data_IF_771777447043
#
_entry.id   IF_771777447043
#
_cell.length_a   1.000
_cell.length_b   1.000
_cell.length_c   1.000
_cell.angle_alpha   90.00
_cell.angle_beta   90.00
_cell.angle_gamma   90.00
#
_symmetry.space_group_name_H-M   'P 1'
#
loop_
_entity.id
_entity.type
_entity.pdbx_description
1 polymer ?
#
# COMPACT_ATOMS: atom_id res chain seq x y z
N UNK A 1 18.91 1.23 2.14
CA UNK A 1 17.48 1.56 1.18
C UNK A 1 16.80 2.91 0.74
N UNK A 2 17.05 3.23 -0.40
CA UNK A 2 16.20 4.60 -0.59
C UNK A 2 14.92 4.57 -1.24
N UNK A 3 14.42 5.26 -1.48
CA UNK A 3 12.77 5.76 -2.00
C UNK A 3 13.24 5.56 -3.63
N UNK A 4 12.30 4.92 -4.59
CA UNK A 4 12.27 4.71 -5.68
C UNK A 4 13.30 3.35 -6.31
N UNK A 5 14.27 2.92 -5.37
CA UNK A 5 15.10 1.41 -5.72
C UNK A 5 14.08 0.53 -5.64
N UNK A 6 14.36 -0.61 -6.74
CA UNK A 6 13.52 -1.68 -6.47
C UNK A 6 13.63 -2.91 -5.33
N UNK A 7 13.32 -3.30 -4.58
CA UNK A 7 13.13 -4.18 -3.25
C UNK A 7 12.90 -5.58 -3.74
N UNK A 8 13.48 -6.37 -3.50
CA UNK A 8 13.49 -7.71 -3.57
C UNK A 8 12.37 -8.09 -2.93
N UNK A 9 11.12 -8.90 -3.16
CA UNK A 9 10.57 -9.48 -2.20
C UNK A 9 10.93 -11.53 -2.63
N UNK A 10 10.94 -11.88 -1.24
CA UNK A 10 11.54 -13.18 -0.74
C UNK A 10 10.75 -14.03 -0.47
N UNK A 11 10.50 -15.40 -0.65
CA UNK A 11 9.89 -16.16 -0.29
C UNK A 11 10.02 -16.20 1.25
N UNK A 12 8.76 -16.11 2.06
CA UNK A 12 8.88 -16.43 3.75
C UNK A 12 9.84 -18.02 4.00
N UNK A 13 10.94 -18.22 4.93
CA UNK A 13 11.09 -19.22 5.47
C UNK A 13 10.00 -20.36 5.67
N UNK A 14 9.57 -19.68 6.40
CA UNK A 14 8.09 -20.66 7.06
C UNK A 14 7.44 -21.07 5.26
N UNK A 15 7.10 -20.03 4.09
CA UNK A 15 6.58 -20.72 3.08
C UNK A 15 7.40 -21.92 2.19
N UNK A 16 8.33 -21.68 2.09
CA UNK A 16 10.04 -22.80 1.85
C UNK A 16 9.45 -23.71 2.44
N UNK A 17 9.65 -23.45 3.48
CA UNK A 17 9.26 -25.23 4.32
C UNK A 17 8.00 -26.13 4.40
N UNK A 18 7.20 -24.90 4.67
CA UNK A 18 5.42 -25.78 4.12
C UNK A 18 5.84 -26.30 2.41
N UNK A 19 5.49 -25.74 1.97
CA UNK A 19 6.06 -26.94 0.11
C UNK A 19 6.90 -27.55 -0.06
N UNK A 20 8.53 -27.31 0.68
CA UNK A 20 9.08 -28.18 0.51
C UNK A 20 8.61 -29.80 1.35
N UNK A 21 7.58 -29.59 2.62
CA UNK A 21 7.51 -30.53 3.10
C UNK A 21 6.44 -31.32 2.48
N UNK A 22 5.40 -29.94 2.05
CA UNK A 22 4.01 -30.94 1.33
C UNK A 22 5.03 -31.75 0.07
N UNK A 23 5.13 -31.57 -1.00
CA UNK A 23 5.90 -31.94 -1.53
C UNK A 23 7.25 -33.04 -2.14
N UNK A 24 8.11 -33.16 -0.64
CA UNK A 24 8.79 -34.05 -0.26
C UNK A 24 8.19 -35.62 -0.20
N UNK A 25 7.10 -35.51 0.41
CA UNK A 25 5.95 -36.70 -0.06
C UNK A 25 5.62 -37.66 -1.27
N UNK A 26 5.58 -36.91 -2.20
CA UNK A 26 5.11 -36.97 -3.89
C UNK A 26 6.09 -37.01 -4.27
N UNK A 27 6.65 -38.15 -4.46
CA UNK A 27 7.71 -38.82 -6.18
C UNK A 27 8.44 -37.47 -6.52
N UNK A 28 8.67 -36.45 -6.57
CA UNK A 28 9.41 -35.58 -7.03
C UNK A 28 10.43 -34.45 -5.84
N UNK A 29 10.91 -34.32 -5.58
CA UNK A 29 12.03 -33.53 -4.35
C UNK A 29 11.92 -32.28 -4.93
N UNK A 30 10.96 -31.03 -4.54
CA UNK A 30 11.00 -29.88 -4.76
C UNK A 30 12.06 -29.11 -3.37
N UNK A 31 12.61 -28.76 -4.14
CA UNK A 31 14.10 -27.85 -3.23
C UNK A 31 13.55 -26.49 -2.79
N UNK A 32 14.36 -26.08 -1.95
CA UNK A 32 13.90 -24.65 -1.28
C UNK A 32 14.54 -23.61 -2.41
N UNK A 33 15.53 -23.99 -2.82
CA UNK A 33 15.50 -22.50 -4.61
C UNK A 33 15.22 -22.69 -5.50
N UNK A 34 14.48 -23.89 -6.24
CA UNK A 34 13.04 -24.28 -6.63
C UNK A 34 12.05 -23.83 -6.12
N UNK A 35 11.57 -23.43 -4.56
CA UNK A 35 10.47 -22.62 -4.67
C UNK A 35 10.75 -20.86 -4.77
N UNK A 36 12.26 -21.03 -3.92
CA UNK A 36 12.62 -19.44 -4.06
C UNK A 36 12.24 -18.56 -5.31
N UNK A 37 12.77 -19.34 -6.35
CA UNK A 37 13.05 -19.08 -7.63
C UNK A 37 11.74 -18.76 -8.06
N UNK A 38 10.75 -19.80 -8.26
CA UNK A 38 9.28 -19.60 -8.67
C UNK A 38 8.47 -18.65 -8.25
N UNK A 39 9.02 -17.85 -6.94
CA UNK A 39 8.49 -16.98 -6.78
C UNK A 39 9.07 -15.68 -6.39
N UNK A 40 10.05 -15.39 -7.41
CA UNK A 40 11.47 -14.43 -7.13
C UNK A 40 10.38 -13.29 -7.77
N UNK A 41 10.21 -11.86 -6.73
CA UNK A 41 9.85 -10.53 -7.66
C UNK A 41 10.42 -9.40 -6.86
N UNK A 42 9.83 -8.33 -7.08
CA UNK A 42 10.89 -7.08 -6.83
C UNK A 42 8.84 -6.00 -6.55
N UNK A 43 9.42 -5.42 -5.87
CA UNK A 43 8.70 -3.76 -5.06
C UNK A 43 9.47 -2.93 -5.54
N UNK A 44 9.29 -1.95 -6.32
CA UNK A 44 9.81 -0.65 -5.80
C UNK A 44 8.42 0.62 -5.45
N UNK A 45 9.06 1.26 -4.27
CA UNK A 45 8.21 2.57 -3.43
C UNK A 45 8.88 3.62 -3.82
N UNK A 46 7.99 4.48 -4.81
CA UNK A 46 8.32 5.66 -5.20
C UNK A 46 8.67 6.51 -3.78
N UNK A 47 8.93 7.67 -3.62
CA UNK A 47 9.25 8.64 -2.68
C UNK A 47 7.68 9.22 -2.33
N UNK A 48 6.95 9.65 -1.81
CA UNK A 48 5.72 10.17 -1.00
C UNK A 48 5.72 11.38 -1.12
N UNK A 49 4.90 11.95 -2.17
CA UNK A 49 4.35 13.07 -2.26
C UNK A 49 3.61 14.15 -1.65
N UNK A 50 4.54 15.08 -1.20
CA UNK A 50 3.17 15.86 -0.21
C UNK A 50 2.56 16.95 -0.27
N UNK A 51 1.11 17.06 0.24
CA UNK A 51 0.63 18.57 0.21
C UNK A 51 0.13 19.37 1.03
N UNK A 52 0.60 19.99 1.87
CA UNK A 52 -0.51 20.84 3.36
C UNK A 52 -1.73 21.14 3.51
N UNK A 53 -2.69 20.81 3.71
CA UNK A 53 -4.12 21.39 3.85
C UNK A 53 -4.27 22.47 4.03
N UNK A 54 -4.26 23.80 3.49
CA UNK A 54 -4.55 24.76 3.81
C UNK A 54 -6.19 25.13 4.41
N UNK A 55 -6.90 24.82 3.69
CA UNK A 55 -8.46 24.85 3.61
C UNK A 55 -8.96 23.50 4.64
N UNK A 56 -8.75 23.82 5.55
CA UNK A 56 -10.16 22.87 6.66
C UNK A 56 -11.29 22.94 6.87
N UNK A 57 -12.01 23.92 6.35
CA UNK A 57 -13.56 23.86 6.45
C UNK A 57 -14.04 22.87 5.86
N UNK A 58 -13.76 21.91 5.41
CA UNK A 58 -14.46 20.41 5.11
C UNK A 58 -13.94 19.40 5.46
N UNK A 59 -12.89 19.74 6.65
CA UNK A 59 -12.79 18.44 7.70
C UNK A 59 -13.33 18.56 9.04
N UNK A 60 -13.49 17.30 10.01
CA UNK A 60 -13.54 17.98 11.27
C UNK A 60 -12.07 17.79 11.95
N UNK A 61 -11.20 18.86 12.26
CA UNK A 61 -9.83 19.64 12.28
C UNK A 61 -9.99 19.47 13.93
N UNK A 62 -9.35 18.56 14.29
CA UNK A 62 -8.71 18.55 15.77
C UNK A 62 -7.78 20.05 16.01
N UNK A 63 -8.06 20.52 17.02
CA UNK A 63 -7.58 21.57 17.19
C UNK A 63 -5.79 22.05 17.29
N UNK A 64 -5.01 22.95 16.50
CA UNK A 64 -3.56 22.84 16.77
C UNK A 64 -2.87 21.47 16.33
N UNK A 65 -3.41 20.84 14.78
CA UNK A 65 -3.04 20.08 14.09
C UNK A 65 -2.70 20.47 12.94
N UNK A 66 -1.95 20.07 11.89
CA UNK A 66 -1.96 19.94 10.92
C UNK A 66 -1.85 18.86 10.36
N UNK A 67 -2.51 19.10 8.86
CA UNK A 67 -2.91 17.64 7.52
C UNK A 67 -2.58 17.87 6.95
N UNK A 68 -1.77 17.05 6.49
CA UNK A 68 -1.63 16.76 4.81
C UNK A 68 -2.13 15.69 4.20
N UNK A 69 -1.90 15.81 2.97
CA UNK A 69 -2.32 14.37 1.72
C UNK A 69 -1.12 14.25 1.67
N UNK A 70 -0.80 13.09 1.41
CA UNK A 70 0.00 12.42 1.17
C UNK A 70 -0.08 11.36 -0.15
N UNK A 71 0.65 11.23 -0.95
CA UNK A 71 0.19 10.19 -2.29
C UNK A 71 1.45 9.44 -2.05
N UNK A 72 1.12 7.72 -2.13
CA UNK A 72 1.85 6.94 -2.33
C UNK A 72 1.83 5.86 -3.55
N UNK A 73 3.46 5.89 -4.41
CA UNK A 73 3.27 4.97 -5.30
C UNK A 73 3.63 3.78 -5.38
N UNK A 74 3.42 3.19 -5.43
CA UNK A 74 4.25 1.93 -5.87
C UNK A 74 4.23 0.94 -7.43
N UNK A 75 5.13 0.13 -7.14
CA UNK A 75 5.24 -0.94 -8.69
C UNK A 75 5.93 -2.46 -7.88
N UNK A 76 5.38 -2.96 -8.73
CA UNK A 76 5.43 -4.89 -8.81
C UNK A 76 6.01 -4.92 -9.99
N UNK A 77 6.34 -6.00 -9.65
CA UNK A 77 7.44 -6.79 -10.60
C UNK A 77 7.70 -8.36 -10.55
N UNK A 78 7.20 -9.38 -11.31
CA UNK A 78 8.03 -10.51 -11.37
C UNK A 78 8.90 -11.05 -12.84
N UNK A 79 9.95 -11.54 -11.75
CA UNK A 79 10.98 -11.92 -12.24
C UNK A 79 10.68 -12.70 -13.95
N UNK A 80 11.32 -12.34 -15.26
CA UNK A 80 10.97 -12.67 -16.32
C UNK A 80 10.77 -14.58 -16.45
N UNK A 81 12.00 -15.06 -15.54
CA UNK A 81 11.41 -16.81 -15.88
C UNK A 81 10.65 -17.20 -14.81
N UNK A 82 10.06 -16.51 -14.01
CA UNK A 82 8.84 -16.92 -13.13
C UNK A 82 7.41 -16.38 -13.64
N UNK A 83 7.49 -15.36 -14.31
CA UNK A 83 6.45 -14.95 -15.25
C UNK A 83 6.66 -16.11 -16.49
N UNK A 84 7.48 -16.34 -17.23
CA UNK A 84 7.01 -17.23 -18.22
C UNK A 84 6.49 -18.76 -17.77
N UNK A 85 6.89 -19.18 -16.38
CA UNK A 85 6.33 -20.67 -15.50
C UNK A 85 5.24 -20.02 -14.92
N UNK A 86 4.34 -19.10 -15.43
CA UNK A 86 3.04 -18.44 -14.97
C UNK A 86 2.68 -18.12 -13.80
N UNK A 87 3.84 -17.36 -13.33
CA UNK A 87 3.62 -16.97 -11.59
C UNK A 87 3.52 -15.48 -12.26
N UNK A 88 1.88 -15.14 -11.25
CA UNK A 88 1.63 -13.79 -10.91
C UNK A 88 1.27 -13.57 -9.39
N UNK A 89 1.28 -12.24 -9.40
CA UNK A 89 0.67 -12.00 -7.64
C UNK A 89 -0.58 -11.89 -8.04
N UNK A 90 -1.49 -13.02 -6.48
CA UNK A 90 -2.25 -13.16 -5.95
C UNK A 90 -3.02 -12.27 -4.93
N UNK A 91 -1.99 -11.39 -4.44
CA UNK A 91 -2.52 -10.92 -3.53
C UNK A 91 -0.92 -9.87 -3.03
N UNK A 92 -1.61 -8.33 -2.81
CA UNK A 92 -0.50 -7.73 -2.74
C UNK A 92 -0.89 -6.80 -1.33
N UNK A 93 -0.46 -6.51 -0.30
CA UNK A 93 -0.23 -5.78 1.15
C UNK A 93 0.68 -4.60 1.04
N UNK A 94 0.33 -3.20 0.48
CA UNK A 94 1.09 -1.92 1.09
C UNK A 94 0.55 -1.94 2.61
N UNK A 95 1.59 -1.28 3.81
CA UNK A 95 1.49 -0.82 5.07
C UNK A 95 2.54 0.39 5.10
N UNK A 96 1.76 1.75 5.56
CA UNK A 96 2.51 2.30 6.10
C UNK A 96 2.60 2.55 7.11
N UNK A 97 3.44 2.84 8.14
CA UNK A 97 3.82 3.24 9.84
C UNK A 97 4.12 4.63 9.80
N UNK A 98 3.12 5.42 10.79
CA UNK A 98 3.70 6.56 10.81
C UNK A 98 4.09 6.63 12.81
N UNK A 99 4.67 7.65 13.08
CA UNK A 99 5.73 7.84 13.64
C UNK A 99 5.06 9.23 14.78
N UNK A 100 5.92 9.47 15.87
CA UNK A 100 6.27 10.97 15.83
C UNK A 100 7.53 11.22 15.90
N UNK A 101 7.91 12.71 15.51
CA UNK A 101 9.35 12.96 15.20
C UNK A 101 9.53 13.23 16.74
N UNK A 102 8.64 14.03 17.32
CA UNK A 102 8.87 13.89 18.62
C UNK A 102 8.77 12.15 19.70
N UNK A 103 9.79 12.54 20.57
CA UNK A 103 9.35 11.69 22.09
C UNK A 103 8.35 11.65 22.88
N UNK A 104 7.27 11.17 22.94
CA UNK A 104 6.21 11.63 23.68
C UNK A 104 5.14 10.79 23.51
N UNK A 105 3.64 11.12 23.64
CA UNK A 105 2.92 10.37 23.92
C UNK A 105 1.68 11.07 22.95
N UNK A 106 2.01 12.55 22.48
CA UNK A 106 1.38 12.79 21.20
C UNK A 106 1.43 11.83 19.99
N UNK A 107 0.62 11.45 19.18
CA UNK A 107 0.67 10.61 17.79
C UNK A 107 -0.09 11.28 16.96
N UNK A 108 0.61 11.27 15.46
CA UNK A 108 0.09 11.15 13.89
C UNK A 108 -1.21 10.17 14.27
N UNK A 109 -2.05 10.46 13.57
CA UNK A 109 -3.10 9.58 13.10
C UNK A 109 -3.59 10.06 11.67
N UNK A 110 -4.09 8.67 11.11
CA UNK A 110 -4.72 8.56 9.45
C UNK A 110 -6.13 9.13 9.63
N UNK A 111 -6.46 10.14 9.45
CA UNK A 111 -7.84 11.22 8.95
C UNK A 111 -8.69 10.56 8.36
N UNK A 112 -8.37 9.77 7.12
CA UNK A 112 -8.48 9.52 5.94
C UNK A 112 -7.43 8.63 5.02
N UNK A 113 -8.38 7.47 3.76
CA UNK A 113 -7.53 6.91 3.40
C UNK A 113 -8.41 6.79 1.99
N UNK A 114 -7.72 7.09 1.06
CA UNK A 114 -8.28 6.65 -0.92
C UNK A 114 -7.32 5.69 -1.32
N UNK A 115 -7.80 5.15 -2.52
CA UNK A 115 -8.99 4.46 -2.42
C UNK A 115 -9.61 3.66 -1.42
N UNK A 116 -10.68 3.68 -0.56
CA UNK A 116 -11.08 3.15 0.35
C UNK A 116 -11.65 1.68 0.12
N UNK A 117 -12.60 1.60 -0.42
CA UNK A 117 -13.50 0.39 -1.03
C UNK A 117 -13.78 0.49 -3.02
N UNK A 118 -12.58 0.27 -3.36
CA UNK A 118 -12.56 -0.04 -4.60
C UNK A 118 -12.62 -1.02 -5.51
N UNK A 119 -13.87 -2.09 -6.22
CA UNK A 119 -14.10 -3.49 -6.07
C UNK A 119 -14.46 -2.76 -7.88
N UNK A 120 -13.87 -4.49 -8.73
CA UNK A 120 -14.26 -3.91 -10.08
C UNK A 120 -15.68 -3.54 -10.72
N UNK A 121 -15.54 -2.82 -11.67
CA UNK A 121 -16.39 -2.26 -12.58
C UNK A 121 -16.03 -1.54 -13.59
N UNK A 122 -16.97 -1.37 -14.45
CA UNK A 122 -16.77 -0.14 -16.00
C UNK A 122 -15.81 0.95 -15.39
N UNK A 123 -15.58 1.34 -16.49
CA UNK A 123 -13.91 2.58 -15.81
C UNK A 123 -14.97 3.63 -15.65
N UNK A 124 -14.26 4.47 -14.33
CA UNK A 124 -15.41 5.14 -13.36
C UNK A 124 -14.18 6.46 -13.27
N UNK A 125 -14.84 7.69 -14.01
CA UNK A 125 -13.51 8.59 -13.11
C UNK A 125 -14.60 8.83 -11.23
N UNK A 126 -13.08 8.56 -10.33
CA UNK A 126 -13.53 8.70 -9.23
C UNK A 126 -13.47 9.76 -9.12
N UNK A 127 -14.35 10.82 -8.83
CA UNK A 127 -14.49 12.32 -7.81
C UNK A 127 -14.26 12.13 -6.63
N UNK A 128 -12.73 12.78 -5.91
CA UNK A 128 -12.56 12.70 -4.71
C UNK A 128 -13.43 13.74 -3.70
N UNK A 129 -13.87 13.53 -3.26
CA UNK A 129 -14.97 14.72 -2.66
C UNK A 129 -14.38 14.89 -1.45
N UNK A 130 -13.94 15.87 -0.42
CA UNK A 130 -13.41 16.04 0.77
C UNK A 130 -14.48 16.82 1.61
N UNK A 131 -15.42 15.88 2.18
CA UNK A 131 -16.37 16.64 3.24
C UNK A 131 -16.87 15.57 4.36
N UNK A 132 -17.55 15.59 5.43
CA UNK A 132 -17.79 15.00 6.18
C UNK A 132 -18.89 13.61 6.39
N UNK A 133 -19.61 13.65 5.22
CA UNK A 133 -19.97 12.71 4.48
C UNK A 133 -19.75 12.49 3.30
N UNK A 134 -19.22 11.18 3.03
CA UNK A 134 -19.08 11.07 1.54
C UNK A 134 -19.98 9.61 0.86
N UNK A 135 -20.82 10.20 0.16
CA UNK A 135 -21.63 9.84 -1.07
C UNK A 135 -20.89 9.64 -2.31
N UNK A 136 -20.68 8.23 -1.87
CA UNK A 136 -20.20 7.28 -3.18
C UNK A 136 -21.32 7.46 -4.32
N UNK A 137 -21.76 8.52 -5.42
CA UNK A 137 -23.02 8.44 -6.19
C UNK A 137 -22.45 9.10 -7.18
N UNK A 138 -23.49 8.47 -8.38
CA UNK A 138 -23.26 9.17 -9.71
C UNK A 138 -23.73 10.43 -9.71
N UNK A 139 -22.91 11.72 -11.19
CA UNK A 139 -23.21 12.81 -11.37
C UNK A 139 -24.32 13.68 -10.72
N UNK A 140 -24.17 14.38 -9.80
CA UNK A 140 -25.41 15.40 -9.79
C UNK A 140 -25.44 16.77 -9.02
N UNK A 141 -24.93 17.74 -9.52
CA UNK A 141 -24.43 18.85 -9.12
C UNK A 141 -24.75 19.63 -7.70
N UNK A 142 -24.56 20.38 -6.62
CA UNK A 142 -23.88 21.27 -6.73
C UNK A 142 -23.05 21.95 -5.78
N UNK A 143 -22.61 23.13 -5.91
CA UNK A 143 -22.08 24.48 -4.98
C UNK A 143 -21.01 24.19 -3.95
N UNK A 144 -19.50 24.67 -4.03
CA UNK A 144 -18.41 25.25 -3.04
C UNK A 144 -17.37 23.97 -3.11
N UNK A 145 -16.87 23.55 -4.27
CA UNK A 145 -16.33 22.17 -4.66
C UNK A 145 -14.70 22.53 -5.00
N UNK A 146 -13.63 22.27 -3.39
CA UNK A 146 -11.93 22.28 -3.65
C UNK A 146 -12.19 20.96 -5.16
N UNK A 147 -12.75 20.69 -6.01
CA UNK A 147 -12.45 19.48 -6.98
C UNK A 147 -11.27 19.14 -7.16
N UNK A 148 -10.17 18.78 -6.69
CA UNK A 148 -9.06 18.09 -7.48
C UNK A 148 -9.96 17.05 -8.86
N UNK A 149 -9.62 17.19 -9.54
CA UNK A 149 -10.47 16.00 -10.58
C UNK A 149 -9.44 14.83 -10.60
N UNK A 150 -9.77 13.99 -9.95
CA UNK A 150 -8.53 13.20 -9.60
C UNK A 150 -9.02 11.81 -10.53
N UNK A 151 -8.70 12.24 -11.98
CA UNK A 151 -8.67 10.79 -12.77
C UNK A 151 -8.40 10.02 -12.66
N UNK A 152 -8.94 8.77 -11.67
CA UNK A 152 -8.67 7.14 -11.99
C UNK A 152 -9.00 6.22 -12.96
N UNK A 153 -7.85 6.08 -13.79
CA UNK A 153 -8.45 5.55 -15.03
C UNK A 153 -8.42 4.41 -14.49
N UNK A 154 -9.34 3.30 -15.66
CA UNK A 154 -9.42 2.14 -15.42
C UNK A 154 -8.34 1.06 -13.96
N UNK A 155 -10.03 0.74 -13.51
CA UNK A 155 -9.58 -0.19 -12.36
C UNK A 155 -9.81 -1.87 -12.38
N UNK A 156 -8.53 -1.94 -12.36
CA UNK A 156 -8.07 -3.56 -12.83
C UNK A 156 -7.77 -4.84 -11.42
N UNK A 157 -7.49 -3.70 -10.14
CA UNK A 157 -7.45 -4.70 -8.83
C UNK A 157 -8.41 -4.37 -8.27
N UNK A 158 -9.12 -5.10 -7.39
CA UNK A 158 -10.01 -4.88 -6.04
C UNK A 158 -8.97 -4.09 -4.95
N UNK A 159 -9.54 -3.22 -4.55
CA UNK A 159 -8.44 -2.22 -3.35
C UNK A 159 -8.95 -2.26 -1.98
N UNK A 160 -8.91 -2.42 -0.87
CA UNK A 160 -9.32 -2.41 0.10
C UNK A 160 -8.12 -1.70 1.34
N UNK A 161 -8.80 -0.61 1.93
CA UNK A 161 -8.31 0.33 2.80
C UNK A 161 -8.54 -0.05 3.89
N UNK A 162 -7.49 -0.27 5.24
CA UNK A 162 -7.66 -0.32 6.55
C UNK A 162 -6.88 0.48 6.78
N UNK A 163 -7.62 1.53 8.27
CA UNK A 163 -6.45 2.35 8.82
C UNK A 163 -5.44 1.56 10.01
N UNK A 164 -6.05 0.62 10.16
CA UNK A 164 -4.91 -0.01 11.01
C UNK A 164 -4.67 0.25 12.38
N UNK A 165 -3.88 -0.52 13.49
CA UNK A 165 -3.85 -0.10 14.77
C UNK A 165 -3.52 1.22 15.02
N UNK A 166 -4.40 1.81 15.97
CA UNK A 166 -4.02 3.38 16.37
C UNK A 166 -4.62 4.13 15.42
N UNK A 167 -5.13 3.76 14.14
CA UNK A 167 -4.86 4.50 13.01
C UNK A 167 -3.71 5.22 12.52
N UNK A 168 -2.79 4.23 12.89
CA UNK A 168 -0.54 4.65 12.77
C UNK A 168 -0.44 3.70 11.69
N UNK A 169 -0.90 2.86 11.16
CA UNK A 169 -0.16 1.98 10.08
C UNK A 169 -1.72 1.32 9.40
N UNK A 170 -1.33 2.52 8.26
CA UNK A 170 -2.67 2.25 7.13
C UNK A 170 -2.06 1.14 5.81
N UNK A 171 -3.57 0.62 5.86
CA UNK A 171 -2.86 -0.80 4.63
C UNK A 171 -3.76 -0.59 3.83
N UNK A 172 -3.45 -0.71 2.65
CA UNK A 172 -3.85 -1.45 0.96
C UNK A 172 -3.82 -2.47 0.88
N UNK A 173 -4.65 -3.31 0.72
CA UNK A 173 -4.60 -4.57 0.16
C UNK A 173 -5.34 -4.60 -1.18
N UNK A 174 -4.77 -5.40 -2.09
CA UNK A 174 -4.86 -5.28 -3.59
C UNK A 174 -5.19 -6.84 -4.08
N UNK A 175 -6.12 -7.35 -4.48
CA UNK A 175 -6.21 -8.44 -5.00
C UNK A 175 -6.54 -8.37 -6.57
N UNK A 176 -5.87 -8.78 -7.60
CA UNK A 176 -5.99 -9.11 -8.96
C UNK A 176 -7.09 -10.15 -9.13
N UNK A 177 -7.98 -9.77 -9.63
CA UNK A 177 -8.75 -10.80 -10.29
C UNK A 177 -8.62 -11.23 -11.62
N UNK A 178 -8.98 -10.40 -12.76
CA UNK A 178 -8.81 -10.44 -13.90
C UNK A 178 -7.39 -10.08 -14.18
N UNK A 179 -6.74 -8.97 -14.27
CA UNK A 179 -5.70 -8.75 -14.63
C UNK A 179 -4.94 -8.65 -13.48
N UNK A 180 -3.23 -8.72 -14.20
CA UNK A 180 -2.13 -9.11 -13.38
C UNK A 180 -1.56 -7.22 -12.03
N UNK A 181 -1.17 -7.74 -11.14
CA UNK A 181 -1.23 -6.52 -10.51
C UNK A 181 0.35 -6.26 -11.11
N UNK A 182 0.51 -5.51 -12.05
CA UNK A 182 1.75 -5.03 -12.98
C UNK A 182 1.73 -3.38 -12.82
N UNK A 183 2.54 -2.67 -12.70
CA UNK A 183 2.79 -1.34 -13.15
C UNK A 183 2.85 -0.57 -11.95
N UNK A 184 2.61 1.19 -12.00
CA UNK A 184 2.74 1.67 -11.01
C UNK A 184 0.74 1.92 -10.74
N UNK A 185 0.53 1.88 -9.24
CA UNK A 185 -0.43 2.53 -8.57
C UNK A 185 -0.09 2.98 -7.22
N UNK A 186 -1.08 4.26 -7.31
CA UNK A 186 -1.15 4.94 -6.26
C UNK A 186 -2.43 4.80 -5.10
N UNK A 187 -2.26 5.19 -4.12
CA UNK A 187 -2.71 5.70 -3.00
C UNK A 187 -2.72 6.78 -2.08
N UNK A 188 -3.61 7.40 -1.15
CA UNK A 188 -3.75 8.71 -0.87
C UNK A 188 -3.90 8.39 0.33
N UNK A 189 -3.39 9.23 1.63
CA UNK A 189 -3.94 9.26 2.92
C UNK A 189 -3.33 10.85 3.48
N UNK A 190 -4.79 10.66 4.45
CA UNK A 190 -4.86 12.38 4.81
C UNK A 190 -4.16 11.88 6.25
N UNK A 191 -3.33 12.62 6.41
CA UNK A 191 -2.46 12.53 7.78
C UNK A 191 -2.99 13.84 9.02
N UNK A 192 -3.30 13.25 10.18
CA UNK A 192 -3.35 14.63 10.99
C UNK A 192 -2.41 14.33 11.97
N UNK A 193 -1.54 15.60 12.12
CA UNK A 193 -0.42 15.92 12.81
C UNK A 193 -0.71 16.63 14.00
N UNK A 194 -0.79 16.27 15.46
CA UNK A 194 -0.78 17.27 16.48
C UNK A 194 0.83 17.97 16.09
N UNK A 195 0.42 19.43 16.96
CA UNK A 195 1.76 20.33 16.76
C UNK A 195 2.64 19.67 17.94
N UNK A 196 2.20 18.93 19.33
CA UNK A 196 3.04 17.84 20.24
C UNK A 196 4.39 17.00 19.29
N UNK A 197 3.26 16.95 18.36
CA UNK A 197 4.60 15.60 17.04
C UNK A 197 5.51 16.29 16.72
N UNK A 198 6.28 17.54 16.47
CA UNK A 198 6.79 18.27 15.98
C UNK A 198 7.10 16.99 14.44
N UNK A 199 5.86 16.98 14.38
CA UNK A 199 6.10 16.28 12.27
C UNK A 199 5.62 14.78 12.83
N UNK A 200 5.92 14.36 11.71
CA UNK A 200 5.73 12.41 11.95
C UNK A 200 6.73 12.02 10.65
N UNK A 201 7.48 11.16 11.54
CA UNK A 201 7.84 9.77 10.40
C UNK A 201 7.05 8.61 9.56
N UNK A 202 7.11 8.87 8.55
CA UNK A 202 6.31 7.75 7.42
C UNK A 202 6.74 7.00 7.00
N UNK A 203 7.23 5.84 7.26
CA UNK A 203 7.93 4.53 6.38
C UNK A 203 6.75 3.47 5.79
N UNK A 204 6.98 2.44 4.95
CA UNK A 204 6.18 1.63 4.28
C UNK A 204 6.75 0.70 3.99
N UNK A 205 6.35 -0.43 3.77
CA UNK A 205 6.25 -1.90 3.47
C UNK A 205 5.29 -2.30 2.39
N UNK A 206 5.96 -3.07 1.66
CA UNK A 206 5.29 -4.40 0.50
C UNK A 206 5.66 -5.30 0.82
N UNK A 207 4.17 -6.57 0.96
CA UNK A 207 3.95 -7.45 1.12
C UNK A 207 3.15 -8.46 -0.10
N UNK A 208 3.14 -9.66 -0.34
CA UNK A 208 1.93 -10.05 -1.29
C UNK A 208 2.49 -11.57 -1.36
N UNK A 209 1.31 -12.30 -2.15
CA UNK A 209 1.66 -13.78 -2.67
C UNK A 209 1.57 -13.75 -4.04
N UNK A 210 2.24 -14.66 -4.22
CA UNK A 210 2.63 -15.06 -5.97
C UNK A 210 1.75 -16.46 -6.03
N UNK A 211 1.21 -16.47 -6.92
CA UNK A 211 0.34 -18.07 -7.00
C UNK A 211 1.76 -18.18 -8.23
N UNK A 212 2.29 -19.85 -7.86
CA UNK A 212 3.10 -20.51 -8.63
C UNK A 212 2.46 -21.65 -9.09
N UNK A 213 2.83 -22.92 -9.58
CA UNK A 213 2.71 -23.82 -9.88
C UNK A 213 2.63 -24.77 -8.49
N UNK A 214 2.74 -24.29 -7.60
CA UNK A 214 3.01 -24.98 -5.89
C UNK A 214 1.99 -24.36 -5.38
N UNK A 215 1.02 -23.65 -5.30
CA UNK A 215 0.38 -22.51 -5.11
C UNK A 215 0.87 -21.50 -4.47
N UNK A 216 -0.13 -20.79 -3.52
CA UNK A 216 0.49 -19.60 -3.62
C UNK A 216 1.73 -19.54 -2.35
N UNK A 217 2.52 -18.66 -2.60
CA UNK A 217 3.93 -18.32 -1.98
C UNK A 217 4.07 -17.12 -1.42
N UNK A 218 3.56 -16.54 -0.22
CA UNK A 218 4.24 -15.49 0.71
C UNK A 218 5.11 -14.96 0.33
N UNK A 219 5.31 -13.72 0.09
CA UNK A 219 6.71 -13.21 -0.57
C UNK A 219 6.52 -11.84 0.21
N UNK A 220 7.68 -11.19 0.70
CA UNK A 220 7.76 -10.13 1.47
C UNK A 220 9.74 -9.85 1.44
N UNK A 221 9.60 -8.18 1.65
CA UNK A 221 11.10 -7.60 1.93
C UNK A 221 12.11 -8.52 2.91
N UNK A 222 13.44 -8.83 2.56
CA UNK A 222 14.11 -9.26 3.55
C UNK A 222 14.23 -8.27 4.75
N UNK A 223 14.52 -7.24 4.41
CA UNK A 223 14.66 -6.44 5.97
C UNK A 223 12.85 -5.98 5.93
N UNK A 224 12.76 -6.67 7.17
CA UNK A 224 11.15 -6.86 7.72
C UNK A 224 11.14 -5.80 8.92
N UNK A 225 12.00 -4.93 9.59
CA UNK A 225 11.88 -4.08 10.67
C UNK A 225 11.95 -2.90 10.78
N UNK A 226 11.09 -2.09 10.81
CA UNK A 226 10.65 -0.47 10.83
C UNK A 226 11.54 0.66 10.88
N UNK A 227 12.36 0.33 11.92
CA UNK A 227 13.37 1.12 12.02
C UNK A 227 14.90 1.25 11.53
N UNK A 228 15.06 0.25 10.19
CA UNK A 228 15.52 0.22 9.13
C UNK A 228 14.89 0.67 7.98
N UNK A 229 13.80 0.83 7.57
CA UNK A 229 13.10 1.58 6.52
C UNK A 229 13.35 2.76 6.34
N UNK A 230 13.71 3.15 4.78
CA UNK A 230 13.32 4.86 4.37
C UNK A 230 12.00 5.41 5.07
N UNK A 231 12.38 6.28 6.06
CA UNK A 231 11.44 7.32 6.26
C UNK A 231 12.01 8.73 5.75
N UNK A 232 10.68 9.50 5.81
CA UNK A 232 10.27 11.29 5.43
C UNK A 232 9.90 11.88 6.39
N UNK A 233 10.34 12.80 6.85
CA UNK A 233 9.59 13.91 7.76
C UNK A 233 8.12 14.64 6.88
N UNK A 234 7.14 15.00 7.78
CA UNK A 234 6.11 14.91 7.24
C UNK A 234 5.51 16.21 8.64
N UNK A 235 5.52 17.13 8.08
CA UNK A 235 5.50 18.48 9.01
C UNK A 235 6.23 18.89 10.03
N UNK A 236 6.78 20.19 9.40
CA UNK A 236 8.07 20.58 10.57
C UNK A 236 7.72 21.70 11.07
#
# INVERSE_FOLDING_TARGET
>A
MDWNEWEELTPTDAAVDQVTKVYRGASKSVTSDEVKESARSAARTHKPDLQRLSDLAKIIAAPDAQYFIVRLGFEFEIDAESRKAGARFSFVRFTALLQSAAHGNAAPRVYDLFPKDLYEGEPRVVKVEFGPEIKAGDVGGSVGKISSDLQVGTVSPAIVAYKGRGEREPRWELTPKQKELIGMRNTWLVVEIPAECHGTRLSVRVEGDIETKWGPIPVAPKERVWENRPSILIGA
#
